data_IF_164656540549
#
_entry.id   IF_164656540549
#
_cell.length_a   1.000
_cell.length_b   1.000
_cell.length_c   1.000
_cell.angle_alpha   90.00
_cell.angle_beta   90.00
_cell.angle_gamma   90.00
#
_symmetry.space_group_name_H-M   'P 1'
#
loop_
_entity.id
_entity.type
_entity.pdbx_description
1 polymer ?
#
# COMPACT_ATOMS: atom_id res chain seq x y z
N UNK A 1 20.62 -5.54 -7.53
CA UNK A 1 19.34 -6.18 -7.34
C UNK A 1 19.40 -6.66 -8.68
N UNK A 2 18.41 -7.90 -9.22
CA UNK A 2 18.14 -8.66 -10.25
C UNK A 2 16.87 -7.68 -11.08
N UNK A 3 16.87 -7.90 -12.43
CA UNK A 3 16.43 -7.00 -13.39
C UNK A 3 14.97 -7.39 -13.22
N UNK A 4 14.73 -8.88 -13.39
CA UNK A 4 13.68 -9.47 -12.80
C UNK A 4 12.44 -8.99 -11.86
N UNK A 5 13.10 -9.03 -10.52
CA UNK A 5 12.77 -8.98 -9.51
C UNK A 5 12.19 -7.34 -9.26
N UNK A 6 13.27 -6.06 -9.97
CA UNK A 6 13.09 -4.83 -10.10
C UNK A 6 11.70 -4.71 -11.15
N UNK A 7 11.73 -5.25 -12.08
CA UNK A 7 10.65 -5.88 -13.19
C UNK A 7 9.74 -6.23 -12.15
N UNK A 8 9.35 -6.82 -11.64
CA UNK A 8 8.16 -7.69 -11.07
C UNK A 8 7.17 -6.30 -10.12
N UNK A 9 8.23 -6.10 -9.31
CA UNK A 9 8.33 -5.13 -8.13
C UNK A 9 7.73 -3.87 -8.74
N UNK A 10 7.57 -3.41 -10.00
CA UNK A 10 6.87 -2.09 -10.74
C UNK A 10 5.52 -2.85 -10.95
N UNK A 11 5.34 -3.91 -11.94
CA UNK A 11 4.47 -4.51 -12.43
C UNK A 11 3.16 -5.20 -11.25
N UNK A 12 3.45 -5.40 -10.57
CA UNK A 12 2.86 -5.64 -9.38
C UNK A 12 2.33 -4.34 -8.49
N UNK A 13 3.41 -3.22 -8.67
CA UNK A 13 2.75 -2.26 -7.47
C UNK A 13 1.84 -1.76 -8.57
N UNK A 14 1.96 -1.62 -9.66
CA UNK A 14 1.01 -0.70 -10.33
C UNK A 14 -0.55 -1.94 -10.43
N UNK A 15 -0.47 -2.89 -10.63
CA UNK A 15 -1.75 -3.86 -10.65
C UNK A 15 -2.41 -3.73 -9.02
N UNK A 16 -1.72 -3.43 -8.06
CA UNK A 16 -1.88 -3.62 -6.89
C UNK A 16 -2.64 -1.76 -6.29
N UNK A 17 -1.95 -1.03 -7.07
CA UNK A 17 -2.65 0.46 -6.90
C UNK A 17 -4.32 0.46 -7.22
N UNK A 18 -4.33 -0.52 -8.94
CA UNK A 18 -5.99 -0.35 -8.63
C UNK A 18 -6.82 -1.71 -7.48
N UNK A 19 -6.32 -2.33 -7.02
CA UNK A 19 -7.29 -2.96 -5.88
C UNK A 19 -7.46 -1.51 -4.95
N UNK A 20 -6.42 -0.72 -4.40
CA UNK A 20 -6.70 0.32 -3.83
C UNK A 20 -7.66 1.08 -4.26
N UNK A 21 -7.33 1.58 -5.00
CA UNK A 21 -8.87 2.50 -6.12
C UNK A 21 -10.04 1.88 -5.68
N UNK A 22 -10.31 0.53 -6.20
CA UNK A 22 -11.56 -0.28 -6.25
C UNK A 22 -11.62 -0.16 -5.02
N UNK A 23 -11.09 -0.59 -3.91
CA UNK A 23 -11.59 -0.45 -2.03
C UNK A 23 -11.78 0.78 -2.01
N UNK A 24 -11.04 2.17 -2.60
CA UNK A 24 -11.70 3.44 -2.34
C UNK A 24 -12.68 3.70 -2.37
N UNK A 25 -13.18 3.14 -3.89
CA UNK A 25 -14.26 3.88 -4.62
C UNK A 25 -15.61 3.51 -4.03
N UNK A 26 -15.68 2.78 -3.01
CA UNK A 26 -16.54 2.64 -2.14
C UNK A 26 -16.84 0.90 -1.82
N UNK A 27 -17.95 0.82 -0.83
CA UNK A 27 -18.50 -1.06 -0.56
C UNK A 27 -19.90 -0.49 -1.67
N UNK A 28 -20.23 -1.84 -2.09
CA UNK A 28 -21.59 -1.72 -2.28
C UNK A 28 -22.83 -1.36 -1.75
N UNK A 29 -23.90 -0.80 -1.79
CA UNK A 29 -24.90 -0.60 -0.90
C UNK A 29 -26.22 -1.62 -0.89
N UNK A 30 -26.18 -2.34 -0.06
CA UNK A 30 -27.41 -3.77 -0.20
C UNK A 30 -28.17 -2.92 0.16
N UNK A 31 -28.86 -2.00 0.30
CA UNK A 31 -30.22 -1.70 0.73
C UNK A 31 -31.12 -1.30 -0.27
N UNK A 32 -30.06 -1.07 -1.11
CA UNK A 32 -31.10 -1.10 -2.96
C UNK A 32 -31.30 -2.15 -3.71
N UNK A 33 -30.51 -3.30 -3.10
CA UNK A 33 -30.71 -4.82 -3.75
C UNK A 33 -32.07 -5.18 -4.08
N UNK A 34 -31.47 -5.48 -5.94
CA UNK A 34 -33.50 -5.59 -6.46
C UNK A 34 -33.86 -7.08 -6.10
N UNK A 35 -32.68 -8.47 -5.46
CA UNK A 35 -33.32 -9.54 -5.08
C UNK A 35 -32.28 -10.07 -4.00
N UNK A 36 -32.68 -11.00 -3.80
CA UNK A 36 -31.39 -12.00 -2.96
C UNK A 36 -30.27 -12.26 -3.52
N UNK A 37 -30.54 -12.65 -4.46
CA UNK A 37 -28.96 -13.33 -5.75
C UNK A 37 -27.98 -11.69 -5.66
N UNK A 38 -28.84 -10.68 -5.79
CA UNK A 38 -28.08 -9.28 -6.23
C UNK A 38 -27.67 -8.54 -4.90
N UNK A 39 -27.62 -9.12 -3.70
CA UNK A 39 -27.82 -8.88 -2.10
C UNK A 39 -26.48 -9.71 -2.11
N UNK A 40 -26.26 -11.22 -2.14
CA UNK A 40 -25.70 -12.01 -2.19
C UNK A 40 -24.33 -12.13 -3.01
N UNK A 41 -24.35 -11.52 -3.60
CA UNK A 41 -23.06 -11.10 -5.11
C UNK A 41 -22.73 -9.51 -4.21
N UNK A 42 -23.33 -8.67 -4.01
CA UNK A 42 -22.52 -7.31 -3.48
C UNK A 42 -22.02 -7.76 -2.57
N UNK A 43 -22.48 -8.38 -1.31
CA UNK A 43 -21.78 -9.33 -0.04
C UNK A 43 -20.38 -9.62 -0.23
N UNK A 44 -20.32 -10.74 -1.62
CA UNK A 44 -19.15 -11.71 -1.77
C UNK A 44 -18.29 -10.69 -2.30
N UNK A 45 -18.55 -10.03 -3.57
CA UNK A 45 -17.93 -8.85 -4.16
C UNK A 45 -17.09 -7.73 -3.22
N UNK A 46 -17.99 -7.44 -1.78
CA UNK A 46 -17.07 -6.08 -0.83
C UNK A 46 -16.07 -7.44 0.13
N UNK A 47 -16.38 -8.57 0.28
CA UNK A 47 -15.48 -9.27 1.25
C UNK A 47 -13.95 -9.11 0.46
N UNK A 48 -14.29 -9.31 -0.92
CA UNK A 48 -13.37 -9.62 -1.68
C UNK A 48 -11.97 -8.26 -1.73
N UNK A 49 -12.82 -7.28 -2.07
CA UNK A 49 -12.51 -5.70 -2.14
C UNK A 49 -11.65 -5.78 -0.77
N UNK A 50 -12.38 -5.85 0.71
CA UNK A 50 -11.70 -5.85 2.11
C UNK A 50 -10.36 -6.71 2.11
N UNK A 51 -10.34 -7.74 1.20
CA UNK A 51 -9.06 -8.80 1.19
C UNK A 51 -7.83 -8.75 0.34
N UNK A 52 -8.00 -8.01 -1.04
CA UNK A 52 -7.57 -7.09 -1.87
C UNK A 52 -7.02 -6.01 -1.49
N UNK A 53 -7.50 -5.16 -0.43
CA UNK A 53 -7.08 -3.78 -0.10
C UNK A 53 -6.23 -4.25 0.81
N UNK A 54 -6.44 -5.70 1.64
CA UNK A 54 -5.27 -5.88 2.88
C UNK A 54 -3.75 -6.59 2.63
N UNK A 55 -4.20 -7.20 1.44
CA UNK A 55 -2.90 -7.80 0.55
C UNK A 55 -2.42 -6.49 -0.15
N UNK A 56 -2.82 -5.47 -1.01
CA UNK A 56 -2.62 -4.42 -1.53
C UNK A 56 -1.33 -3.47 -0.48
N UNK A 57 -1.59 -3.53 0.37
CA UNK A 57 -1.48 -2.49 1.31
C UNK A 57 0.03 -3.95 2.28
N UNK A 58 -0.04 -4.64 2.54
CA UNK A 58 1.10 -5.69 2.92
C UNK A 58 2.02 -6.21 1.64
N UNK A 59 1.33 -5.83 0.55
CA UNK A 59 2.57 -5.69 -0.86
C UNK A 59 3.42 -4.53 -0.25
N UNK A 60 3.18 -3.05 -0.31
CA UNK A 60 3.91 -2.03 -0.45
C UNK A 60 4.55 -1.89 0.77
N UNK A 61 4.10 -2.63 1.98
CA UNK A 61 4.72 -2.53 3.70
C UNK A 61 6.03 -3.50 3.30
N UNK A 62 5.97 -4.74 2.42
CA UNK A 62 6.59 -5.67 2.13
C UNK A 62 7.78 -4.95 1.22
N UNK A 63 7.30 -4.26 0.40
CA UNK A 63 7.87 -4.07 -0.95
C UNK A 63 8.93 -2.83 -0.24
N UNK A 64 8.72 -2.30 0.70
CA UNK A 64 9.22 -0.76 1.45
C UNK A 64 10.29 -1.73 2.20
N UNK A 65 10.13 -2.15 2.96
CA UNK A 65 10.77 -3.24 3.73
C UNK A 65 12.22 -3.95 2.93
N UNK A 66 11.82 -4.45 2.04
CA UNK A 66 12.60 -5.13 0.98
C UNK A 66 13.78 -4.40 0.51
N UNK A 67 13.30 -2.98 0.01
CA UNK A 67 13.58 -1.99 -0.95
C UNK A 67 14.55 -1.31 0.00
N UNK A 68 14.21 -1.28 1.34
CA UNK A 68 15.09 -0.15 2.27
C UNK A 68 16.36 -0.98 3.18
N UNK A 69 15.66 -2.36 3.55
CA UNK A 69 16.92 -3.60 3.93
C UNK A 69 17.87 -3.60 2.81
N UNK A 70 17.48 -4.09 1.86
CA UNK A 70 18.58 -4.38 0.29
C UNK A 70 19.52 -3.57 0.46
N UNK A 71 20.86 -4.07 1.24
CA UNK A 71 22.10 -3.41 1.36
C UNK A 71 22.13 -2.39 2.39
N UNK A 72 20.83 -2.37 3.46
CA UNK A 72 21.21 -2.00 4.55
C UNK A 72 22.03 -2.38 5.32
N UNK A 73 22.84 -1.14 6.03
CA UNK A 73 23.86 -1.00 7.23
C UNK A 73 23.89 0.24 8.00
N UNK A 74 24.55 -0.04 9.27
CA UNK A 74 24.56 1.12 10.16
C UNK A 74 25.44 2.76 9.42
N UNK A 75 26.23 2.14 8.65
CA UNK A 75 27.50 3.17 8.12
C UNK A 75 25.90 4.14 6.70
N UNK A 76 25.67 3.33 6.29
CA UNK A 76 24.95 4.26 5.29
C UNK A 76 23.31 4.47 5.68
N UNK A 77 22.98 4.26 7.08
CA UNK A 77 21.36 4.27 7.34
C UNK A 77 20.66 5.29 7.17
N UNK A 78 21.60 6.47 7.65
CA UNK A 78 21.11 8.45 7.34
C UNK A 78 21.38 8.35 5.48
N UNK A 79 22.04 7.93 5.40
CA UNK A 79 21.78 8.29 3.39
C UNK A 79 21.09 7.54 3.05
N UNK A 80 20.16 6.42 3.55
CA UNK A 80 18.97 5.82 2.90
C UNK A 80 18.02 6.60 3.73
N UNK A 81 17.92 6.71 4.97
CA UNK A 81 16.58 7.64 5.71
C UNK A 81 16.61 9.41 4.70
N UNK A 82 17.82 9.95 4.35
CA UNK A 82 17.80 10.76 3.50
C UNK A 82 16.78 11.24 1.97
N UNK A 83 17.34 9.80 1.51
CA UNK A 83 16.47 9.69 0.00
C UNK A 83 15.21 9.06 0.71
N UNK A 84 14.72 8.88 1.87
CA UNK A 84 13.20 8.41 2.34
C UNK A 84 12.33 9.40 2.73
N UNK A 85 13.38 10.55 2.78
CA UNK A 85 12.89 12.09 3.26
C UNK A 85 12.41 12.55 1.71
N UNK A 86 13.32 12.36 0.80
CA UNK A 86 13.05 13.18 -0.80
C UNK A 86 11.46 11.95 -1.82
N UNK A 87 11.84 10.72 -1.33
CA UNK A 87 10.97 9.55 -2.03
C UNK A 87 9.37 9.80 -1.13
N UNK A 88 9.54 9.99 -0.04
CA UNK A 88 8.34 9.69 0.75
C UNK A 88 7.74 10.70 1.59
N UNK A 89 8.48 11.45 2.31
CA UNK A 89 7.93 13.01 3.03
C UNK A 89 7.36 13.65 2.70
N UNK A 90 8.37 14.05 1.45
CA UNK A 90 8.48 15.48 0.96
C UNK A 90 6.95 15.23 0.35
N UNK A 91 6.81 13.91 -0.79
CA UNK A 91 5.32 14.04 -1.81
C UNK A 91 4.62 13.81 -0.96
N UNK A 92 4.45 12.62 0.09
CA UNK A 92 3.54 13.23 1.70
C UNK A 92 2.70 14.66 1.94
N UNK A 93 3.45 15.57 2.06
CA UNK A 93 3.07 16.67 2.74
C UNK A 93 2.97 17.66 1.69
N UNK A 94 3.97 17.65 0.79
CA UNK A 94 2.91 18.29 -0.89
C UNK A 94 1.14 17.71 -1.26
N UNK A 95 0.94 16.36 -1.13
CA UNK A 95 0.00 15.95 -1.50
C UNK A 95 -1.19 16.47 -0.14
N UNK A 96 -0.83 16.34 1.29
CA UNK A 96 -1.31 16.79 2.33
C UNK A 96 -1.70 18.33 2.23
N UNK A 97 -0.99 19.39 1.34
CA UNK A 97 -1.21 20.59 1.15
C UNK A 97 -2.22 21.23 0.17
N UNK A 98 -2.05 20.17 -1.17
CA UNK A 98 -2.80 19.74 -2.04
C UNK A 98 -4.28 20.01 -1.72
N UNK A 99 -4.50 18.92 -0.92
CA UNK A 99 -6.01 18.22 -1.15
C UNK A 99 -6.11 19.41 0.51
N UNK A 100 -5.96 19.95 1.25
CA UNK A 100 -5.71 21.09 2.11
C UNK A 100 -6.01 22.80 1.08
N UNK A 101 -5.74 23.01 0.12
CA UNK A 101 -6.23 23.65 -0.68
C UNK A 101 -7.52 23.55 -1.54
N UNK A 102 -7.63 22.46 -2.16
CA UNK A 102 -9.06 21.77 -2.88
C UNK A 102 -9.82 22.21 -1.93
N UNK A 103 -9.44 21.73 -0.73
CA UNK A 103 -10.90 21.60 0.22
C UNK A 103 -11.16 23.36 0.55
N UNK A 104 -10.15 24.15 1.08
CA UNK A 104 -10.34 25.30 1.28
C UNK A 104 -11.48 25.96 0.09
N UNK A 105 -10.26 25.75 -1.24
CA UNK A 105 -11.55 26.63 -2.53
C UNK A 105 -12.71 25.96 -2.32
N UNK A 106 -13.22 25.10 -2.05
CA UNK A 106 -14.63 24.18 -1.77
C UNK A 106 -15.30 24.88 -1.09
N UNK A 107 -14.95 25.78 0.00
CA UNK A 107 -15.49 26.14 1.46
C UNK A 107 -15.20 25.84 2.94
N UNK A 108 -14.40 24.52 2.59
CA UNK A 108 -13.91 24.00 4.23
C UNK A 108 -13.44 24.44 4.97
N UNK A 109 -14.12 24.66 5.84
CA UNK A 109 -12.90 25.86 6.96
C UNK A 109 -12.32 23.90 8.31
N UNK A 110 -10.87 24.46 8.23
CA UNK A 110 -10.15 23.52 9.40
C UNK A 110 -9.78 24.16 9.90
N UNK A 111 -9.60 24.11 11.46
CA UNK A 111 -8.38 25.07 12.28
C UNK A 111 -6.91 24.28 12.05
N UNK A 112 -6.41 24.93 12.69
CA UNK A 112 -4.54 24.80 12.52
C UNK A 112 -4.42 23.66 13.17
N UNK A 113 -4.69 22.90 14.50
CA UNK A 113 -4.32 21.81 15.07
C UNK A 113 -4.62 20.80 14.17
N UNK A 114 -6.37 21.27 13.46
CA UNK A 114 -7.04 19.70 13.35
C UNK A 114 -5.96 19.30 11.87
N UNK A 115 -5.38 20.01 11.16
CA UNK A 115 -4.32 20.14 10.04
C UNK A 115 -3.32 19.56 10.33
N UNK A 116 -2.48 19.69 11.49
CA UNK A 116 -1.56 19.38 11.93
C UNK A 116 -1.89 17.68 12.20
N UNK A 117 -2.61 17.56 13.31
CA UNK A 117 -2.79 16.49 13.83
C UNK A 117 -3.63 15.53 12.93
N UNK A 118 -3.86 15.82 11.88
CA UNK A 118 -4.64 14.53 10.38
C UNK A 118 -3.10 14.73 9.92
N UNK A 119 -2.30 15.76 9.24
CA UNK A 119 -1.15 15.23 8.78
C UNK A 119 -0.30 14.64 9.07
N UNK A 120 -0.06 14.78 10.57
CA UNK A 120 1.03 13.66 11.18
C UNK A 120 0.07 12.25 11.79
N UNK A 121 -0.77 12.11 11.28
CA UNK A 121 -1.92 10.90 11.77
C UNK A 121 -1.81 10.69 13.07
N UNK A 122 -2.15 11.63 14.10
CA UNK A 122 -2.49 11.57 15.60
C UNK A 122 -3.65 11.04 16.30
N UNK A 123 -4.52 11.35 14.78
CA UNK A 123 -6.00 11.13 15.91
C UNK A 123 -7.00 10.94 14.53
N UNK A 124 -6.33 11.52 13.57
CA UNK A 124 -7.38 11.34 12.26
C UNK A 124 -6.93 11.21 11.34
N UNK A 125 -7.66 10.47 10.11
CA UNK A 125 -7.36 10.37 8.57
C UNK A 125 -6.39 11.50 8.13
N UNK A 126 -5.40 11.06 7.52
CA UNK A 126 -4.76 12.34 6.86
C UNK A 126 -5.76 13.05 5.52
N UNK A 127 -5.56 14.16 5.57
CA UNK A 127 -6.61 14.90 4.72
C UNK A 127 -6.31 14.20 3.14
N UNK A 128 -4.92 13.62 2.83
CA UNK A 128 -4.79 12.75 1.28
C UNK A 128 -5.26 11.47 2.38
N UNK A 129 -6.71 10.96 2.52
CA UNK A 129 -6.66 9.72 3.26
C UNK A 129 -5.68 8.48 2.55
N UNK A 130 -5.70 7.68 1.53
CA UNK A 130 -4.97 7.05 1.54
C UNK A 130 -3.49 6.93 1.38
N UNK A 131 -2.70 8.53 1.52
CA UNK A 131 -1.42 8.36 1.84
C UNK A 131 -1.00 7.86 3.26
N UNK A 132 -1.86 7.71 4.15
CA UNK A 132 -1.39 7.49 5.33
C UNK A 132 -0.39 6.17 5.40
N UNK A 133 -0.56 4.89 4.28
CA UNK A 133 0.56 4.51 4.41
C UNK A 133 2.14 4.42 3.99
N UNK A 134 2.02 5.87 3.30
CA UNK A 134 3.39 6.39 3.18
C UNK A 134 3.83 6.84 4.49
N UNK A 135 3.09 7.29 5.16
CA UNK A 135 3.89 8.22 6.28
C UNK A 135 4.16 7.17 7.34
N UNK A 136 3.31 6.14 7.42
CA UNK A 136 3.88 4.83 8.21
C UNK A 136 5.21 4.32 7.74
N UNK A 137 5.18 3.91 6.46
CA UNK A 137 6.64 3.12 6.18
C UNK A 137 7.85 4.27 6.24
N UNK A 138 7.52 5.31 6.34
CA UNK A 138 8.38 6.33 6.58
C UNK A 138 8.81 6.44 8.01
N UNK A 139 8.16 6.26 8.99
CA UNK A 139 8.17 6.42 10.30
C UNK A 139 8.87 4.73 10.97
N UNK A 140 8.70 3.92 9.91
CA UNK A 140 9.27 2.53 10.26
C UNK A 140 10.54 2.55 10.02
N UNK A 141 10.48 3.37 8.64
CA UNK A 141 12.02 3.39 8.06
C UNK A 141 12.99 4.31 9.25
N UNK A 142 12.62 5.58 9.41
CA UNK A 142 12.85 6.33 10.43
C UNK A 142 13.61 5.82 11.92
N UNK A 143 12.43 4.76 12.56
CA UNK A 143 12.05 4.57 14.53
C UNK A 143 12.51 2.84 13.92
N UNK A 144 12.49 2.09 13.16
CA UNK A 144 12.14 1.07 13.77
C UNK A 144 13.40 0.43 12.77
N UNK A 145 13.79 0.81 11.64
CA UNK A 145 14.59 -0.20 11.13
C UNK A 145 16.12 -0.22 11.55
N UNK A 146 16.64 0.76 12.59
CA UNK A 146 17.85 0.54 13.19
C UNK A 146 17.69 -0.77 14.45
N UNK A 147 16.59 -0.95 14.93
CA UNK A 147 16.14 -1.69 15.61
C UNK A 147 16.00 -3.41 15.15
N UNK A 148 15.94 -3.33 13.45
CA UNK A 148 15.44 -4.11 13.33
C UNK A 148 16.52 -4.59 12.36
N UNK A 149 17.87 -3.98 12.11
CA UNK A 149 19.07 -4.13 11.72
C UNK A 149 19.72 -5.21 13.25
N UNK A 150 19.71 -4.57 14.45
CA UNK A 150 20.17 -5.46 15.48
C UNK A 150 18.98 -6.70 15.56
N UNK A 151 17.90 -6.73 15.57
CA UNK A 151 17.32 -7.91 15.54
C UNK A 151 17.63 -9.13 14.23
N UNK A 152 18.05 -8.61 13.16
CA UNK A 152 18.54 -9.09 12.20
C UNK A 152 19.70 -9.47 11.74
N UNK A 153 20.59 -9.81 12.85
CA UNK A 153 22.12 -9.95 13.18
C UNK A 153 21.98 -11.80 11.81
N UNK A 154 21.60 -12.19 12.07
CA UNK A 154 21.18 -13.71 11.57
C UNK A 154 19.92 -13.89 10.86
N UNK A 155 19.98 -14.69 9.37
CA UNK A 155 18.87 -15.50 9.18
C UNK A 155 17.31 -15.94 10.22
N UNK A 156 18.00 -16.53 11.16
CA UNK A 156 17.52 -17.29 12.44
C UNK A 156 16.62 -16.21 12.93
N UNK A 157 17.52 -15.67 13.48
CA UNK A 157 17.51 -14.48 14.50
C UNK A 157 16.24 -13.60 13.92
N UNK A 158 16.24 -13.34 12.45
CA UNK A 158 15.16 -12.32 11.69
C UNK A 158 13.58 -13.61 11.52
N UNK A 159 14.03 -14.64 11.28
CA UNK A 159 12.95 -15.34 10.81
C UNK A 159 11.89 -15.55 12.61
N UNK A 160 12.71 -15.44 13.83
CA UNK A 160 12.22 -15.75 14.58
C UNK A 160 11.55 -14.73 15.18
N UNK A 161 12.23 -13.69 14.92
CA UNK A 161 11.28 -12.26 15.76
C UNK A 161 10.30 -11.49 14.73
N UNK A 162 10.57 -12.05 13.83
CA UNK A 162 9.54 -11.76 12.75
C UNK A 162 8.13 -12.65 13.04
N UNK A 163 8.23 -14.16 13.14
CA UNK A 163 7.36 -14.72 13.72
C UNK A 163 6.55 -14.55 14.85
N UNK A 164 7.39 -14.46 15.75
CA UNK A 164 7.30 -13.91 17.25
C UNK A 164 6.33 -12.38 17.36
N UNK A 165 7.00 -11.68 16.11
CA UNK A 165 5.66 -10.33 16.43
C UNK A 165 4.80 -10.46 15.56
N UNK A 166 4.31 -11.39 14.53
CA UNK A 166 3.18 -12.02 13.84
C UNK A 166 2.04 -12.15 14.68
N UNK A 167 2.48 -13.75 15.81
CA UNK A 167 1.97 -14.01 16.93
C UNK A 167 1.53 -12.95 18.14
N UNK A 168 2.67 -12.01 18.57
CA UNK A 168 2.47 -11.00 19.83
C UNK A 168 1.24 -10.20 18.86
N UNK A 169 1.26 -9.32 18.06
CA UNK A 169 0.29 -8.56 17.21
C UNK A 169 -1.39 -9.46 17.68
N UNK A 170 -1.05 -10.70 16.76
CA UNK A 170 -2.14 -11.15 16.68
C UNK A 170 -3.06 -11.40 17.85
N UNK A 171 -1.84 -11.95 19.15
CA UNK A 171 -2.49 -11.57 20.33
C UNK A 171 -2.85 -10.34 20.95
N UNK A 172 -1.94 -9.78 20.43
CA UNK A 172 -2.86 -7.85 21.00
C UNK A 172 -3.67 -7.50 20.75
N UNK A 173 -4.28 -7.81 19.57
CA UNK A 173 -5.67 -7.78 18.81
C UNK A 173 -6.81 -8.39 19.44
N UNK A 174 -6.33 -9.39 19.77
CA UNK A 174 -7.50 -10.43 20.36
C UNK A 174 -7.42 -10.31 21.60
N UNK A 175 -7.16 -9.46 22.66
CA UNK A 175 -6.89 -9.01 23.77
C UNK A 175 -8.21 -8.64 24.20
N UNK A 176 -8.83 -9.62 25.77
CA UNK A 176 -10.07 -8.52 26.39
C UNK A 176 -9.46 -7.36 27.21
N UNK A 177 -8.29 -7.49 27.45
CA UNK A 177 -7.50 -6.49 28.60
C UNK A 177 -7.87 -4.83 27.85
N UNK A 178 -9.09 -4.44 28.46
CA UNK A 178 -9.11 -3.32 28.13
C UNK A 178 -8.06 -1.88 27.86
N UNK A 179 -7.36 -1.61 28.58
CA UNK A 179 -6.41 -0.80 28.36
C UNK A 179 -5.57 -1.32 27.04
N UNK A 180 -4.72 -2.67 27.10
CA UNK A 180 -4.51 -2.64 25.63
C UNK A 180 -5.46 -2.67 24.91
N UNK A 181 -6.36 -3.19 24.58
CA UNK A 181 -7.14 -2.95 23.60
C UNK A 181 -7.57 -1.70 22.79
N UNK A 182 -7.47 -0.88 23.80
CA UNK A 182 -7.49 0.95 23.13
C UNK A 182 -6.44 1.27 22.70
N UNK A 183 -5.18 1.00 23.43
CA UNK A 183 -4.20 1.43 22.66
C UNK A 183 -3.57 0.49 21.15
N UNK A 184 -4.17 -0.30 21.13
CA UNK A 184 -3.41 -0.89 20.34
C UNK A 184 -4.65 -1.06 19.07
N UNK A 185 -5.53 -0.63 19.12
CA UNK A 185 -6.81 -0.09 18.41
C UNK A 185 -7.11 1.58 17.78
N UNK A 186 -5.86 2.17 18.76
CA UNK A 186 -5.74 3.68 18.70
C UNK A 186 -5.34 3.95 17.05
N UNK A 187 -5.91 4.87 16.27
CA UNK A 187 -5.11 5.49 15.07
C UNK A 187 -4.00 4.97 14.50
N UNK A 188 -3.07 5.73 14.38
CA UNK A 188 -1.75 5.76 13.46
C UNK A 188 -1.00 3.92 14.12
N UNK A 189 -0.71 3.75 15.23
CA UNK A 189 -0.49 2.90 16.30
C UNK A 189 -1.18 1.30 16.07
N UNK A 190 -2.15 1.68 15.61
CA UNK A 190 -2.81 0.30 15.36
C UNK A 190 -2.73 0.04 13.64
N UNK A 191 -2.26 1.10 12.95
CA UNK A 191 -2.07 0.64 11.45
C UNK A 191 -0.36 0.47 11.64
N UNK A 192 0.49 0.80 12.18
CA UNK A 192 1.84 0.36 12.36
C UNK A 192 1.69 -1.26 12.74
N UNK A 193 0.65 -1.22 14.05
CA UNK A 193 1.05 -2.70 14.26
C UNK A 193 0.07 -3.74 13.61
N UNK A 194 -0.35 -3.58 12.35
CA UNK A 194 -1.41 -4.31 11.44
C UNK A 194 -0.24 -4.76 10.43
N UNK A 195 0.39 -3.42 9.63
CA UNK A 195 1.43 -3.93 8.72
C UNK A 195 2.96 -4.22 9.51
N UNK A 196 2.87 -4.06 10.18
CA UNK A 196 4.83 -4.30 10.62
C UNK A 196 4.90 -5.60 10.40
N UNK A 197 4.15 -6.74 10.16
CA UNK A 197 5.02 -8.12 10.04
C UNK A 197 4.98 -8.04 8.51
N UNK A 198 4.20 -7.54 7.62
CA UNK A 198 4.47 -7.62 6.29
C UNK A 198 5.77 -6.63 5.87
N UNK A 199 6.15 -5.83 6.86
CA UNK A 199 7.47 -5.07 6.23
C UNK A 199 8.65 -5.80 7.04
N UNK A 200 8.36 -6.42 7.90
CA UNK A 200 9.35 -7.07 8.35
C UNK A 200 9.94 -8.27 7.46
N UNK A 201 9.13 -9.37 7.21
CA UNK A 201 9.07 -10.13 5.99
C UNK A 201 9.90 -9.21 4.71
N UNK A 202 9.16 -8.26 4.32
CA UNK A 202 9.79 -7.69 3.16
C UNK A 202 11.20 -6.99 3.38
N UNK A 203 11.77 -6.60 5.08
CA UNK A 203 12.60 -6.00 5.39
C UNK A 203 13.61 -7.14 5.64
N UNK A 204 13.32 -8.48 5.54
CA UNK A 204 13.93 -10.15 5.90
C UNK A 204 15.01 -10.49 4.83
N UNK A 205 13.77 -10.65 3.74
CA UNK A 205 14.10 -10.66 2.03
C UNK A 205 15.13 -9.61 1.93
N UNK A 206 14.91 -8.33 2.30
CA UNK A 206 15.94 -7.63 1.39
C UNK A 206 17.32 -7.61 2.18
N UNK A 207 17.30 -8.27 3.63
CA UNK A 207 19.06 -7.84 4.31
C UNK A 207 19.36 -9.11 3.57
N UNK A 208 18.50 -10.44 3.74
CA UNK A 208 19.53 -11.87 3.53
C UNK A 208 19.08 -12.00 1.63
N UNK A 209 18.78 -10.85 0.76
CA UNK A 209 19.27 -10.59 -0.83
C UNK A 209 20.54 -11.70 -0.99
N UNK A 210 20.38 -12.93 -2.14
CA UNK A 210 21.51 -13.16 -2.64
C UNK A 210 20.94 -13.62 -4.25
N UNK A 211 21.80 -12.60 -4.98
CA UNK A 211 21.92 -12.53 -6.45
C UNK A 211 20.94 -13.61 -7.30
N UNK A 212 20.59 -14.07 -7.71
CA UNK A 212 20.26 -15.61 -8.36
C UNK A 212 20.56 -16.61 -8.14
N UNK A 213 19.95 -16.30 -6.70
CA UNK A 213 19.16 -17.44 -5.68
C UNK A 213 17.83 -17.46 -5.20
N UNK A 214 17.33 -18.64 -5.55
CA UNK A 214 15.59 -18.17 -4.55
C UNK A 214 16.24 -17.96 -3.25
N UNK A 215 15.26 -17.64 -2.69
CA UNK A 215 15.73 -17.33 -0.89
C UNK A 215 14.98 -18.90 -0.25
N UNK A 216 15.77 -19.35 0.55
CA UNK A 216 15.75 -20.78 1.31
C UNK A 216 14.84 -20.50 2.31
N UNK A 217 14.74 -19.27 2.04
CA UNK A 217 13.28 -18.64 3.16
C UNK A 217 11.80 -18.54 2.79
N UNK A 218 12.00 -18.85 1.25
CA UNK A 218 10.68 -19.11 0.33
C UNK A 218 9.83 -20.30 0.88
N UNK A 219 10.45 -21.22 1.25
CA UNK A 219 10.34 -22.81 1.61
C UNK A 219 9.90 -22.63 2.58
N UNK A 220 10.63 -21.70 3.84
CA UNK A 220 9.93 -21.45 5.01
C UNK A 220 8.56 -20.74 5.37
N UNK A 221 8.71 -19.30 4.04
CA UNK A 221 7.09 -19.36 4.04
C UNK A 221 5.84 -19.97 3.45
N UNK A 222 6.40 -20.72 2.89
CA UNK A 222 5.52 -21.69 2.33
C UNK A 222 5.06 -22.96 3.57
N UNK A 223 6.19 -23.04 4.32
CA UNK A 223 5.57 -23.93 5.45
C UNK A 223 4.77 -23.28 6.56
N UNK A 224 5.44 -21.88 7.16
CA UNK A 224 4.39 -21.42 7.54
C UNK A 224 2.99 -21.20 7.13
N UNK A 225 2.72 -20.98 6.04
CA UNK A 225 1.43 -20.52 5.59
C UNK A 225 0.67 -21.71 5.46
N UNK A 226 1.27 -22.88 5.07
CA UNK A 226 0.98 -24.33 5.27
C UNK A 226 0.13 -24.39 7.17
N UNK A 227 1.24 -24.63 7.58
CA UNK A 227 1.18 -24.73 9.20
C UNK A 227 0.14 -23.75 9.96
N UNK A 228 -0.09 -22.21 8.94
CA UNK A 228 -1.32 -21.74 9.52
C UNK A 228 -2.47 -21.71 9.09
N UNK A 229 -2.77 -22.52 8.03
CA UNK A 229 -3.80 -23.15 7.38
C UNK A 229 -4.31 -24.12 8.24
N UNK A 230 -3.34 -25.21 9.02
CA UNK A 230 -3.46 -26.00 9.99
C UNK A 230 -4.28 -25.25 11.76
N UNK A 231 -3.49 -24.42 11.56
CA UNK A 231 -3.99 -23.91 12.98
C UNK A 231 -5.25 -23.07 12.64
N UNK A 232 -5.68 -22.47 11.77
CA UNK A 232 -7.22 -21.56 11.44
C UNK A 232 -8.42 -22.06 12.17
N UNK A 233 -8.25 -23.09 12.30
CA UNK A 233 -9.46 -24.00 13.43
C UNK A 233 -9.46 -23.27 14.63
N UNK A 234 -8.06 -23.29 15.53
CA UNK A 234 -7.78 -22.74 16.47
C UNK A 234 -7.92 -21.29 16.93
N UNK A 235 -7.15 -20.55 15.63
CA UNK A 235 -7.14 -19.43 15.68
C UNK A 235 -7.87 -18.43 14.30
N UNK A 236 -8.96 -18.23 14.61
CA UNK A 236 -9.85 -17.84 13.15
C UNK A 236 -8.75 -16.43 12.60
N UNK A 237 -8.96 -16.32 11.17
CA UNK A 237 -7.83 -15.14 10.25
C UNK A 237 -6.54 -15.77 10.43
N UNK A 238 -6.03 -16.31 11.13
CA UNK A 238 -4.73 -16.60 11.44
C UNK A 238 -4.03 -17.11 9.70
N UNK A 239 -4.69 -17.79 9.60
CA UNK A 239 -4.06 -18.33 7.84
C UNK A 239 -4.10 -17.03 7.16
N UNK A 240 -5.36 -16.31 6.97
CA UNK A 240 -6.04 -15.28 5.80
C UNK A 240 -4.61 -14.19 6.17
N UNK A 241 -4.09 -13.78 7.81
CA UNK A 241 -2.82 -13.13 8.03
C UNK A 241 -1.60 -13.20 7.38
N UNK A 242 -1.60 -14.63 7.53
CA UNK A 242 0.03 -15.03 7.10
C UNK A 242 0.01 -14.97 5.09
N UNK A 243 -1.05 -15.70 4.91
CA UNK A 243 -1.21 -15.76 3.56
C UNK A 243 -0.70 -13.73 3.06
N UNK A 244 -1.73 -13.25 3.03
CA UNK A 244 -1.78 -11.89 2.39
C UNK A 244 -0.29 -11.17 3.33
N UNK A 245 0.43 -11.31 4.19
CA UNK A 245 1.52 -10.70 4.40
C UNK A 245 2.59 -11.06 4.33
N UNK A 246 2.69 -12.68 3.26
CA UNK A 246 4.17 -13.61 2.82
C UNK A 246 4.14 -13.79 1.34
N UNK A 247 2.38 -13.96 0.75
CA UNK A 247 2.45 -13.50 -0.74
C UNK A 247 3.22 -12.65 -1.51
N UNK A 248 3.04 -11.41 -1.01
CA UNK A 248 4.13 -10.80 -1.94
C UNK A 248 4.79 -10.72 -1.81
N UNK A 249 6.59 -10.97 -0.56
CA UNK A 249 7.61 -11.39 -1.43
C UNK A 249 7.87 -12.86 -2.14
N UNK A 250 6.70 -13.97 -2.27
CA UNK A 250 6.61 -14.87 -3.12
C UNK A 250 6.47 -14.77 -3.93
N UNK A 251 5.10 -13.86 -4.36
CA UNK A 251 4.76 -13.68 -5.89
C UNK A 251 6.18 -12.81 -6.98
N UNK A 252 6.95 -12.13 -5.70
CA UNK A 252 7.95 -10.93 -6.66
C UNK A 252 9.09 -11.87 -6.98
N UNK A 253 9.36 -12.89 -6.10
CA UNK A 253 10.39 -13.72 -6.49
C UNK A 253 10.47 -14.87 -7.71
N UNK A 254 9.04 -15.42 -7.33
CA UNK A 254 8.83 -16.74 -8.22
C UNK A 254 7.92 -16.02 -10.08
N UNK A 255 7.38 -15.06 -9.37
CA UNK A 255 7.02 -14.62 -10.60
C UNK A 255 8.10 -14.43 -12.40
N UNK A 256 7.50 -15.21 -13.18
CA UNK A 256 8.66 -14.81 -14.39
C UNK A 256 8.93 -14.00 -14.83
N UNK A 257 10.50 -13.34 -15.64
CA UNK A 257 10.21 -12.23 -16.22
C UNK A 257 9.38 -12.17 -17.71
N UNK A 258 8.71 -11.34 -18.17
CA UNK A 258 7.96 -10.94 -19.51
C UNK A 258 8.07 -10.06 -20.00
N UNK A 259 9.30 -10.00 -20.92
CA UNK A 259 10.23 -9.20 -21.30
C UNK A 259 9.14 -7.96 -22.44
N UNK A 260 7.68 -8.27 -22.55
CA UNK A 260 6.93 -7.52 -23.09
C UNK A 260 6.07 -6.71 -22.04
N UNK A 261 6.37 -6.75 -20.77
CA UNK A 261 5.59 -5.80 -19.48
C UNK A 261 6.92 -5.39 -19.50
N UNK A 262 8.02 -5.45 -18.91
CA UNK A 262 9.09 -4.54 -18.21
C UNK A 262 9.03 -3.46 -19.46
N UNK A 263 9.55 -2.76 -18.17
CA UNK A 263 9.88 -1.29 -18.28
C UNK A 263 8.67 -0.19 -18.88
N UNK A 264 7.36 -0.69 -18.85
CA UNK A 264 6.56 -0.01 -19.41
C UNK A 264 6.35 1.57 -18.72
N UNK A 265 5.94 2.61 -19.61
CA UNK A 265 6.22 3.59 -18.84
C UNK A 265 4.70 4.10 -17.80
N UNK A 266 3.57 3.44 -17.98
CA UNK A 266 2.44 2.99 -17.46
C UNK A 266 2.71 2.83 -15.61
N UNK A 267 4.38 2.13 -15.65
CA UNK A 267 4.05 1.54 -14.08
C UNK A 267 4.67 3.03 -12.84
N UNK A 268 5.30 4.13 -14.45
CA UNK A 268 5.82 5.41 -13.18
C UNK A 268 4.58 6.53 -12.65
N UNK A 269 3.09 5.71 -13.04
CA UNK A 269 1.80 6.38 -12.64
C UNK A 269 1.47 5.73 -11.32
N UNK A 270 1.81 5.05 -11.10
CA UNK A 270 1.79 4.03 -9.48
C UNK A 270 1.20 4.97 -8.54
N UNK A 271 2.00 6.08 -8.36
CA UNK A 271 1.85 7.15 -7.05
C UNK A 271 1.24 8.04 -7.49
N UNK A 272 0.67 8.70 -8.63
CA UNK A 272 0.12 9.14 -9.15
C UNK A 272 -1.36 9.01 -8.75
N UNK A 273 -1.66 7.56 -9.31
CA UNK A 273 -3.14 6.71 -9.65
C UNK A 273 -3.25 7.19 -8.14
N UNK A 274 -2.15 6.16 -6.76
CA UNK A 274 -2.49 6.45 -5.49
C UNK A 274 -2.72 7.40 -4.89
N UNK A 275 -1.96 8.79 -5.19
CA UNK A 275 -2.37 10.20 -4.61
C UNK A 275 -3.81 10.97 -5.15
N UNK A 276 -4.13 10.82 -6.08
CA UNK A 276 -5.05 11.29 -6.92
C UNK A 276 -6.18 10.68 -7.06
N UNK A 277 -6.65 9.37 -6.27
CA UNK A 277 -8.32 8.77 -6.95
C UNK A 277 -8.95 9.00 -5.82
N UNK A 278 -8.45 9.00 -4.36
CA UNK A 278 -9.81 9.48 -3.55
C UNK A 278 -10.12 11.06 -3.35
N UNK A 279 -8.83 11.49 -3.10
CA UNK A 279 -9.14 12.90 -2.97
C UNK A 279 -9.89 13.51 -4.13
N UNK A 280 -9.90 13.35 -5.30
CA UNK A 280 -10.00 14.16 -6.92
C UNK A 280 -10.89 13.29 -7.25
N UNK A 281 -11.48 12.16 -7.16
CA UNK A 281 -12.01 11.07 -8.08
C UNK A 281 -13.04 10.43 -7.18
N UNK A 282 -12.81 9.70 -6.03
CA UNK A 282 -13.94 9.30 -5.27
C UNK A 282 -14.83 10.12 -5.06
N UNK A 283 -14.38 11.37 -4.41
CA UNK A 283 -14.78 12.70 -4.05
C UNK A 283 -16.09 13.07 -4.98
N UNK A 284 -15.71 12.41 -6.31
CA UNK A 284 -16.92 12.96 -7.64
C UNK A 284 -18.32 11.24 -7.25
N UNK A 285 -18.09 10.36 -6.78
CA UNK A 285 -19.07 9.00 -6.53
C UNK A 285 -20.13 10.06 -6.35
N UNK A 286 -20.46 10.61 -5.67
CA UNK A 286 -22.12 10.98 -5.50
C UNK A 286 -22.68 11.76 -6.69
N UNK A 287 -21.98 12.59 -7.69
CA UNK A 287 -22.72 12.60 -9.11
C UNK A 287 -22.41 11.32 -9.87
N UNK A 288 -21.63 10.68 -10.01
CA UNK A 288 -21.64 9.84 -10.58
C UNK A 288 -22.70 8.63 -10.55
N UNK A 289 -23.27 8.47 -9.11
CA UNK A 289 -24.34 7.82 -8.38
C UNK A 289 -25.57 8.26 -8.75
N UNK A 290 -25.71 9.77 -9.04
CA UNK A 290 -26.84 10.41 -9.36
C UNK A 290 -27.15 10.66 -10.94
N UNK A 291 -26.41 10.40 -12.11
CA UNK A 291 -25.71 10.02 -13.24
C UNK A 291 -26.53 8.89 -13.35
N UNK A 292 -26.26 8.14 -12.37
CA UNK A 292 -26.79 6.73 -13.05
C UNK A 292 -27.84 6.04 -12.29
N UNK A 293 -28.39 6.66 -11.60
CA UNK A 293 -29.76 6.20 -10.60
C UNK A 293 -30.69 6.00 -11.79
N UNK A 294 -30.84 6.85 -12.64
CA UNK A 294 -32.07 6.34 -14.06
C UNK A 294 -31.72 5.18 -14.74
N UNK A 295 -31.00 4.49 -14.69
CA UNK A 295 -30.59 3.37 -15.38
C UNK A 295 -31.13 1.85 -15.08
N UNK A 296 -31.93 1.26 -15.48
CA UNK A 296 -32.97 0.50 -14.91
C UNK A 296 -32.10 -1.09 -15.06
N UNK A 297 -31.25 -1.07 -14.01
CA UNK A 297 -30.01 -2.37 -14.37
C UNK A 297 -29.82 -2.93 -12.90
N UNK A 298 -29.46 -3.82 -12.50
CA UNK A 298 -29.19 -4.26 -11.18
C UNK A 298 -28.31 -3.47 -10.35
N UNK A 299 -28.43 -3.20 -9.30
CA UNK A 299 -27.81 -1.94 -8.57
C UNK A 299 -26.08 -2.84 -8.27
N UNK A 300 -26.05 -3.97 -8.17
CA UNK A 300 -24.52 -4.69 -8.28
C UNK A 300 -23.94 -4.33 -9.45
N UNK A 301 -24.81 -4.43 -10.68
CA UNK A 301 -23.37 -4.43 -12.14
C UNK A 301 -23.63 -2.80 -12.41
N UNK A 302 -24.54 -2.25 -12.21
CA UNK A 302 -24.26 -0.58 -11.95
C UNK A 302 -22.70 -0.40 -10.86
N UNK A 303 -22.74 -0.18 -9.74
CA UNK A 303 -21.64 -0.27 -9.15
C UNK A 303 -20.28 -0.82 -9.21
N UNK A 304 -20.51 -2.31 -10.13
CA UNK A 304 -19.24 -2.66 -10.94
C UNK A 304 -18.65 -1.63 -11.67
N UNK A 305 -19.84 -1.26 -12.72
CA UNK A 305 -19.41 -0.33 -14.05
C UNK A 305 -18.71 1.17 -13.29
N UNK A 306 -19.70 1.07 -12.44
CA UNK A 306 -19.38 2.58 -11.75
C UNK A 306 -17.58 2.63 -10.79
N UNK A 307 -17.24 1.06 -10.39
CA UNK A 307 -16.10 1.34 -10.09
C UNK A 307 -14.70 0.97 -11.06
N UNK A 308 -15.06 0.60 -12.14
CA UNK A 308 -14.62 0.56 -13.46
C UNK A 308 -14.20 1.85 -14.03
N UNK A 309 -15.49 2.54 -13.92
CA UNK A 309 -15.12 3.87 -14.48
C UNK A 309 -13.99 4.99 -13.44
N UNK A 310 -14.21 4.40 -12.27
CA UNK A 310 -13.02 5.42 -11.16
C UNK A 310 -11.85 5.03 -11.53
N UNK A 311 -11.95 3.46 -11.39
CA UNK A 311 -10.63 3.11 -11.78
C UNK A 311 -9.82 3.53 -13.51
N UNK A 312 -10.84 3.83 -14.45
CA UNK A 312 -10.58 4.04 -15.59
C UNK A 312 -10.01 5.89 -15.44
N UNK A 313 -10.64 6.21 -14.88
CA UNK A 313 -10.62 7.86 -14.51
C UNK A 313 -9.06 8.46 -13.83
N UNK A 314 -9.29 7.50 -12.58
CA UNK A 314 -7.77 7.73 -12.08
C UNK A 314 -6.55 7.67 -12.75
N UNK A 315 -6.72 5.96 -13.66
CA UNK A 315 -5.36 5.97 -14.66
C UNK A 315 -5.06 7.41 -15.75
N UNK A 316 -6.19 7.82 -15.79
CA UNK A 316 -6.69 8.84 -17.22
C UNK A 316 -5.82 9.91 -16.74
N UNK A 317 -6.04 10.17 -15.67
CA UNK A 317 -5.92 11.34 -14.57
C UNK A 317 -4.44 11.45 -14.77
N UNK A 318 -3.94 10.44 -13.67
CA UNK A 318 -2.71 10.50 -13.12
C UNK A 318 -2.05 10.54 -14.49
N UNK A 319 -2.05 9.67 -16.12
CA UNK A 319 -1.28 9.56 -16.92
C UNK A 319 -1.24 11.27 -17.65
N UNK A 320 -2.47 11.61 -17.71
CA UNK A 320 -2.33 13.29 -17.84
C UNK A 320 -2.00 14.22 -17.55
N UNK A 321 -1.73 13.85 -16.23
CA UNK A 321 -1.16 14.99 -15.34
C UNK A 321 0.46 14.32 -15.47
N UNK A 322 0.84 13.29 -15.86
CA UNK A 322 2.22 13.58 -15.42
C UNK A 322 3.04 13.44 -17.45
N UNK A 323 2.03 13.27 -18.23
CA UNK A 323 2.88 13.65 -19.37
C UNK A 323 3.02 15.49 -19.47
N UNK A 324 1.44 16.34 -18.88
CA UNK A 324 1.56 17.36 -18.45
C UNK A 324 2.67 18.23 -17.77
N UNK A 325 2.71 17.37 -17.04
CA UNK A 325 4.18 17.87 -15.96
C UNK A 325 5.49 17.57 -16.73
N UNK A 326 5.62 16.74 -17.25
CA UNK A 326 6.89 16.33 -18.30
C UNK A 326 6.87 17.06 -19.05
N UNK A 327 6.12 17.32 -19.45
CA UNK A 327 6.15 18.43 -20.65
C UNK A 327 6.42 20.29 -19.84
N UNK A 328 6.26 20.54 -19.12
CA UNK A 328 6.32 21.70 -18.73
C UNK A 328 7.43 22.35 -17.34
N UNK A 329 7.02 20.76 -16.55
CA UNK A 329 7.95 20.92 -15.12
C UNK A 329 8.14 19.74 -15.15
N UNK A 330 9.76 18.63 -15.54
CA UNK A 330 9.80 17.73 -14.94
C UNK A 330 10.24 17.60 -13.84
N UNK A 331 10.85 19.02 -13.08
CA UNK A 331 11.28 18.92 -11.54
C UNK A 331 10.13 18.71 -11.02
N UNK A 332 9.23 19.52 -10.98
CA UNK A 332 7.65 19.73 -10.51
C UNK A 332 7.62 18.08 -10.32
N UNK A 333 7.38 17.44 -11.22
CA UNK A 333 6.88 15.79 -11.05
C UNK A 333 7.73 15.04 -10.71
N UNK A 334 8.93 15.13 -10.98
CA UNK A 334 9.98 14.09 -10.11
C UNK A 334 9.76 14.57 -8.19
N UNK A 335 9.57 15.89 -7.56
CA UNK A 335 9.49 15.92 -6.48
C UNK A 335 7.82 15.42 -5.88
N UNK A 336 7.07 15.87 -6.96
CA UNK A 336 5.25 15.33 -6.31
C UNK A 336 5.06 13.63 -6.03
N UNK A 337 5.99 13.12 -6.90
CA UNK A 337 6.04 11.54 -7.34
C UNK A 337 7.13 10.90 -6.78
N UNK A 338 8.17 11.75 -5.89
CA UNK A 338 9.18 11.24 -5.09
C UNK A 338 9.73 10.41 -5.71
N UNK A 339 10.43 11.38 -7.04
CA UNK A 339 11.29 10.60 -8.01
C UNK A 339 11.22 9.43 -9.28
N UNK A 340 10.10 9.10 -8.89
CA UNK A 340 9.01 7.91 -9.48
C UNK A 340 8.92 8.20 -10.64
N UNK A 341 9.31 9.74 -11.83
CA UNK A 341 9.15 9.69 -12.82
C UNK A 341 9.24 8.81 -14.15
N UNK A 342 8.67 8.75 -15.22
CA UNK A 342 9.55 8.23 -16.52
C UNK A 342 10.92 7.96 -16.86
N UNK A 343 11.13 7.04 -17.06
CA UNK A 343 13.12 7.36 -17.42
C UNK A 343 12.94 7.11 -18.84
N UNK A 344 13.26 8.16 -18.79
CA UNK A 344 14.03 8.87 -20.43
C UNK A 344 15.24 8.01 -21.07
N UNK A 345 14.70 7.07 -22.02
CA UNK A 345 15.78 6.00 -21.92
C UNK A 345 16.82 6.14 -23.05
N UNK A 346 17.23 7.55 -22.65
CA UNK A 346 19.02 8.49 -22.42
C UNK A 346 19.69 8.92 -21.79
N UNK A 347 19.07 8.74 -20.47
CA UNK A 347 20.08 8.76 -19.44
C UNK A 347 20.88 7.37 -18.57
N UNK A 348 21.45 6.97 -19.09
CA UNK A 348 22.13 6.39 -18.16
C UNK A 348 22.81 6.76 -16.60
N UNK A 349 22.12 6.78 -15.59
CA UNK A 349 22.31 7.56 -14.63
C UNK A 349 23.67 6.16 -14.28
N UNK A 350 24.64 7.02 -14.31
CA UNK A 350 26.07 6.38 -13.77
C UNK A 350 26.17 7.03 -12.46
N UNK A 351 25.60 6.18 -11.31
CA UNK A 351 25.65 6.42 -10.47
C UNK A 351 25.45 5.80 -9.04
#
# INVERSE_FOLDING_TARGET
MDKRISSNIKIFSFVVSWFMVLFHAGMYDNSNAVNQFDRELSELINYDYKLLAFFGLSFFFSVTGFLLFYGLNYRNYLKKIERRVHSLLIPYLIWQALVLIKDLCIGRRYEILDVLLRTFGLELWPLNGPLWYVYVVFLLALLLSPVLLLMFSSKRSAWISTFAMLILIRFLKQTSIEPVRIVVSYGLFSRILTYLPAYMIGAYYGRFYEKNRMPESMVYSLAVVLFAYLLDFKISGFFTDMVVMTLPMVLIFIFPSIPKLENRKIYSYTFLIYALHHPFIVDLKGFIDEGLAWIPIPVTILNIFEHMLILAASVLLAAGLSKLLEKLSPKILAVITGGRTPVNTGDSING
#
